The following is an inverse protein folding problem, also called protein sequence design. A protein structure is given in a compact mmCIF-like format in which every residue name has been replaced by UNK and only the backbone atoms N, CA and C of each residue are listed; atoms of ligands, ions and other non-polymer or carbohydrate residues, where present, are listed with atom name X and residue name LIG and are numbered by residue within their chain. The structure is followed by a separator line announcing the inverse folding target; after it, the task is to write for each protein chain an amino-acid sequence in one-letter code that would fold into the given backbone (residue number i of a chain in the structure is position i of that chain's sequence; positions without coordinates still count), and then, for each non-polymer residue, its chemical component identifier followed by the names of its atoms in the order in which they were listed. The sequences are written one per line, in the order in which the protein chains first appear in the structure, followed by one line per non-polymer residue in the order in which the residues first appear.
data_IF_664596198426
#
_entry.id   IF_664596198426
#
_cell.length_a   1.000
_cell.length_b   1.000
_cell.length_c   1.000
_cell.angle_alpha   90.00
_cell.angle_beta   90.00
_cell.angle_gamma   90.00
#
_symmetry.space_group_name_H-M   'P 1'
#
loop_
_entity.id
_entity.type
_entity.pdbx_description
1 polymer ?
#
# COMPACT_ATOMS: atom_id res chain seq x y z
N UNK A 1 -6.78 -5.53 7.30
CA UNK A 1 -7.10 -5.20 5.88
C UNK A 1 -8.53 -5.48 5.43
N UNK A 2 -8.81 -6.76 5.70
CA UNK A 2 -9.99 -7.62 4.65
C UNK A 2 -11.19 -6.57 5.05
N UNK A 3 -11.49 -5.77 6.28
CA UNK A 3 -12.97 -4.97 6.64
C UNK A 3 -12.46 -3.96 6.08
N UNK A 4 -11.65 -3.28 6.04
CA UNK A 4 -10.93 -2.00 4.47
C UNK A 4 -11.14 -2.41 3.40
N UNK A 5 -10.50 -3.76 3.42
CA UNK A 5 -11.35 -3.45 1.81
C UNK A 5 -12.61 -4.10 1.42
N UNK A 6 -13.20 -5.06 2.22
CA UNK A 6 -14.24 -5.29 2.39
C UNK A 6 -15.42 -3.54 1.87
N UNK A 7 -15.66 -2.74 2.79
CA UNK A 7 -15.81 -1.60 2.71
C UNK A 7 -15.38 -0.33 1.80
N UNK A 8 -14.27 -0.69 1.12
CA UNK A 8 -14.04 0.12 -0.17
C UNK A 8 -14.62 -0.27 -1.25
N UNK A 9 -14.69 -1.59 -1.13
CA UNK A 9 -15.25 -2.31 -2.57
C UNK A 9 -17.09 -1.94 -2.86
N UNK A 10 -17.55 -2.70 -1.24
CA UNK A 10 -18.89 -2.04 -1.25
C UNK A 10 -19.32 -0.62 -1.48
N UNK A 11 -18.60 0.73 -0.67
CA UNK A 11 -18.73 1.95 -1.25
C UNK A 11 -18.73 2.13 -2.91
N UNK A 12 -17.52 1.47 -3.83
CA UNK A 12 -17.19 2.31 -4.69
C UNK A 12 -18.11 1.73 -5.09
N UNK A 13 -18.41 -0.10 -4.87
CA UNK A 13 -20.13 -0.36 -6.04
C UNK A 13 -21.37 0.55 -5.92
N UNK A 14 -21.51 0.55 -4.44
CA UNK A 14 -23.01 1.60 -4.54
C UNK A 14 -22.33 2.87 -4.82
N UNK A 15 -21.25 3.95 -4.88
CA UNK A 15 -21.21 4.85 -5.84
C UNK A 15 -21.19 4.71 -7.08
N UNK A 16 -21.44 3.60 -8.01
CA UNK A 16 -21.47 3.39 -9.59
C UNK A 16 -20.28 3.19 -10.11
N UNK A 17 -18.68 3.29 -9.21
CA UNK A 17 -17.68 3.38 -9.94
C UNK A 17 -17.09 1.89 -10.03
N UNK A 18 -16.37 2.23 -11.55
CA UNK A 18 -16.09 0.85 -12.19
C UNK A 18 -14.76 0.65 -11.24
N UNK A 19 -14.92 -1.23 -11.31
CA UNK A 19 -13.60 -1.89 -9.95
C UNK A 19 -13.05 -2.39 -10.01
N UNK A 20 -11.32 -2.26 -10.08
CA UNK A 20 -10.61 -3.72 -10.41
C UNK A 20 -9.96 -3.94 -9.25
N UNK A 21 -9.21 -5.15 -9.21
CA UNK A 21 -8.32 -5.37 -8.35
C UNK A 21 -7.55 -6.63 -8.96
N UNK A 22 -6.09 -5.98 -8.22
CA UNK A 22 -5.09 -6.76 -8.97
C UNK A 22 -4.57 -7.71 -7.72
N UNK A 23 -4.01 -8.73 -8.23
CA UNK A 23 -2.88 -9.37 -6.98
C UNK A 23 -2.06 -9.06 -6.62
N UNK A 24 -1.33 -8.49 -5.77
CA UNK A 24 -0.11 -8.14 -5.29
C UNK A 24 0.84 -8.96 -5.05
N UNK A 25 0.45 -10.05 -4.11
CA UNK A 25 1.78 -11.00 -3.57
C UNK A 25 0.59 -12.61 -4.26
N UNK A 26 1.39 -12.88 -4.49
CA UNK A 26 0.93 -14.38 -4.95
C UNK A 26 0.39 -15.54 -3.63
N UNK A 27 -0.89 -15.49 -3.77
CA UNK A 27 -1.47 -16.35 -2.84
C UNK A 27 -0.83 -17.65 -2.11
N UNK A 28 -0.05 -18.21 -2.95
CA UNK A 28 0.64 -19.50 -2.53
C UNK A 28 1.84 -19.20 -1.63
N UNK A 29 2.33 -18.64 -1.60
CA UNK A 29 3.14 -17.41 -0.31
C UNK A 29 2.30 -17.92 1.40
N UNK A 30 1.17 -17.43 0.83
CA UNK A 30 0.64 -16.62 2.66
C UNK A 30 -0.87 -16.93 2.60
N UNK A 31 -1.19 -18.00 2.05
CA UNK A 31 -2.90 -17.86 1.99
C UNK A 31 -4.02 -17.79 1.75
N UNK A 32 -3.78 -16.56 1.53
CA UNK A 32 -4.63 -15.33 1.59
C UNK A 32 -4.17 -14.06 0.15
N UNK A 33 -5.33 -13.94 -0.25
CA UNK A 33 -5.94 -13.15 -1.43
C UNK A 33 -5.95 -11.61 -1.03
N UNK A 34 -4.25 -10.78 -1.24
CA UNK A 34 -3.27 -9.56 -1.38
C UNK A 34 -4.05 -9.00 -2.73
N UNK A 35 -4.73 -8.32 -2.50
CA UNK A 35 -5.31 -7.53 -3.59
C UNK A 35 -5.20 -6.01 -3.73
N UNK A 36 -4.72 -5.10 -4.67
CA UNK A 36 -5.14 -3.86 -4.86
C UNK A 36 -6.16 -3.66 -5.66
N UNK A 37 -7.26 -3.10 -5.26
CA UNK A 37 -8.37 -2.35 -5.70
C UNK A 37 -8.37 -1.08 -6.19
N UNK A 38 -8.96 -0.98 -7.08
CA UNK A 38 -8.58 0.22 -7.72
C UNK A 38 -9.96 0.45 -8.00
N UNK A 39 -10.66 1.82 -7.62
CA UNK A 39 -11.84 2.37 -8.06
C UNK A 39 -11.78 3.66 -9.17
N UNK A 40 -12.52 3.54 -9.93
CA UNK A 40 -12.73 4.38 -10.99
C UNK A 40 -13.62 5.04 -11.19
N UNK A 41 -13.91 6.79 -10.91
CA UNK A 41 -15.05 7.46 -11.48
C UNK A 41 -14.70 8.41 -12.91
N UNK A 42 -15.44 7.76 -14.10
CA UNK A 42 -15.46 8.68 -15.32
C UNK A 42 -15.69 10.00 -15.13
N UNK A 43 -15.39 11.08 -15.75
CA UNK A 43 -16.06 12.44 -16.33
C UNK A 43 -17.25 12.22 -16.01
N UNK A 44 -18.28 12.86 -15.45
CA UNK A 44 -19.35 13.30 -15.74
C UNK A 44 -19.54 14.43 -16.96
N UNK A 45 -18.78 15.49 -16.98
CA UNK A 45 -18.96 16.35 -18.30
C UNK A 45 -17.67 16.82 -18.46
N UNK A 46 -17.59 17.49 -19.64
CA UNK A 46 -16.19 17.62 -20.23
C UNK A 46 -15.64 16.79 -21.43
N UNK A 47 -14.75 16.74 -21.72
CA UNK A 47 -13.95 15.58 -22.58
C UNK A 47 -13.46 14.41 -21.83
N UNK A 48 -13.32 13.30 -22.77
CA UNK A 48 -12.57 11.93 -21.95
C UNK A 48 -11.47 12.13 -21.50
N UNK A 49 -10.79 13.49 -22.41
CA UNK A 49 -9.32 13.40 -22.36
C UNK A 49 -8.83 14.57 -21.24
N UNK A 50 -9.63 14.98 -19.97
CA UNK A 50 -9.37 15.88 -19.05
C UNK A 50 -8.24 16.08 -17.96
N UNK A 51 -7.98 14.73 -17.78
CA UNK A 51 -6.83 14.07 -16.97
C UNK A 51 -7.13 13.15 -15.97
N UNK A 52 -7.01 13.26 -15.07
CA UNK A 52 -6.97 12.15 -13.87
C UNK A 52 -6.54 13.00 -12.52
N UNK A 53 -7.15 12.43 -11.52
CA UNK A 53 -6.74 12.76 -10.12
C UNK A 53 -6.52 10.84 -9.59
N UNK A 54 -5.77 11.08 -9.02
CA UNK A 54 -5.25 9.60 -8.67
C UNK A 54 -4.94 9.79 -6.42
N UNK A 55 -5.86 8.89 -6.09
CA UNK A 55 -5.77 8.61 -4.52
C UNK A 55 -5.37 7.62 -4.23
N UNK A 56 -4.29 7.49 -3.80
CA UNK A 56 -3.71 6.11 -3.43
C UNK A 56 -4.05 5.77 -1.49
N UNK A 57 -4.00 4.87 -0.73
CA UNK A 57 -3.63 4.52 0.19
C UNK A 57 -2.74 3.34 0.77
N UNK A 58 -2.46 3.46 1.98
CA UNK A 58 -1.43 2.62 2.38
C UNK A 58 -0.04 2.05 1.67
N UNK A 59 0.66 3.24 1.10
CA UNK A 59 2.01 3.10 0.78
C UNK A 59 2.99 2.16 1.91
N UNK A 60 2.87 2.81 3.01
CA UNK A 60 3.07 2.25 4.17
C UNK A 60 1.52 1.59 4.22
N UNK A 61 1.84 0.31 4.72
CA UNK A 61 0.78 -0.61 4.71
C UNK A 61 -0.08 -0.80 6.19
N UNK A 62 0.47 -0.24 7.51
CA UNK A 62 -0.32 0.02 8.71
C UNK A 62 -0.75 1.53 8.77
N UNK A 63 -0.25 2.44 7.74
CA UNK A 63 -0.96 3.43 7.36
C UNK A 63 -2.33 3.57 6.99
N UNK A 64 -2.35 2.22 5.89
CA UNK A 64 -3.88 2.27 4.88
C UNK A 64 -4.90 2.54 5.86
N UNK A 65 -5.32 1.96 7.22
CA UNK A 65 -6.45 1.71 7.50
C UNK A 65 -7.11 3.55 7.96
N UNK A 66 -6.00 4.36 7.67
CA UNK A 66 -6.62 5.58 8.13
C UNK A 66 -6.64 6.33 6.63
N UNK A 67 -6.09 6.27 5.64
CA UNK A 67 -6.31 5.90 4.06
C UNK A 67 -7.68 5.21 3.64
N UNK A 68 -8.00 4.17 3.98
CA UNK A 68 -8.94 3.71 3.68
C UNK A 68 -10.23 4.48 3.95
N UNK A 69 -10.31 4.72 5.45
CA UNK A 69 -11.27 5.18 5.83
C UNK A 69 -11.71 6.96 5.33
N UNK A 70 -10.30 7.43 5.10
CA UNK A 70 -10.61 8.83 4.09
C UNK A 70 -11.43 8.75 2.74
N UNK A 71 -10.79 7.58 1.87
CA UNK A 71 -11.38 6.62 1.10
C UNK A 71 -12.80 6.83 0.81
N UNK A 72 -12.90 5.87 2.07
CA UNK A 72 -14.90 5.03 2.16
C UNK A 72 -15.58 6.89 2.22
N UNK A 73 -15.09 7.58 3.25
CA UNK A 73 -15.59 8.89 3.43
C UNK A 73 -16.40 9.55 2.26
N UNK A 74 -14.98 9.49 1.37
CA UNK A 74 -14.87 10.37 0.30
C UNK A 74 -16.00 9.23 -1.08
N UNK A 75 -16.30 8.25 -1.20
CA UNK A 75 -16.98 7.39 -1.75
C UNK A 75 -18.39 7.24 -1.11
N UNK A 76 -18.57 7.09 0.16
CA UNK A 76 -20.07 7.91 0.62
C UNK A 76 -20.99 8.99 0.31
N UNK A 77 -19.64 10.25 0.40
CA UNK A 77 -20.22 11.53 -0.08
C UNK A 77 -20.61 11.32 -2.15
N UNK A 78 -19.95 10.57 -2.57
CA UNK A 78 -20.03 10.38 -3.91
C UNK A 78 -21.23 9.47 -3.89
N UNK A 79 -21.27 8.37 -3.19
CA UNK A 79 -22.96 7.56 -3.26
C UNK A 79 -24.11 8.76 -3.08
N UNK A 80 -23.95 9.01 -1.96
CA UNK A 80 -25.24 9.79 -1.59
C UNK A 80 -25.57 11.10 -3.17
N UNK A 81 -24.43 11.92 -3.38
CA UNK A 81 -24.32 12.99 -4.04
C UNK A 81 -24.71 12.33 -5.87
N UNK A 82 -24.91 11.16 -5.80
CA UNK A 82 -25.59 10.37 -7.19
C UNK A 82 -26.86 9.88 -6.74
N UNK A 83 -27.42 9.14 -5.68
CA UNK A 83 -28.69 9.10 -5.10
C UNK A 83 -29.33 10.79 -5.16
N UNK A 84 -29.17 11.28 -4.84
CA UNK A 84 -30.03 12.42 -4.99
C UNK A 84 -29.91 13.46 -6.32
N UNK A 85 -29.05 12.92 -7.54
CA UNK A 85 -29.12 13.62 -8.84
C UNK A 85 -28.33 15.11 -8.84
N UNK A 86 -27.69 15.18 -7.55
CA UNK A 86 -26.29 16.07 -7.90
C UNK A 86 -24.89 15.73 -7.94
N UNK A 87 -24.48 14.44 -8.47
CA UNK A 87 -23.14 14.18 -9.40
C UNK A 87 -23.23 14.64 -10.33
N UNK A 88 -22.89 16.05 -10.79
CA UNK A 88 -22.39 16.93 -11.72
C UNK A 88 -21.12 17.58 -11.56
N UNK A 89 -20.87 17.85 -12.90
CA UNK A 89 -19.71 19.21 -12.71
C UNK A 89 -18.12 18.30 -12.40
N UNK A 90 -18.02 16.81 -12.47
CA UNK A 90 -17.18 16.54 -12.43
C UNK A 90 -16.31 15.90 -13.76
N UNK A 91 -15.10 16.87 -13.86
CA UNK A 91 -14.56 17.01 -15.09
C UNK A 91 -13.29 16.08 -15.45
N UNK A 92 -13.16 15.68 -14.15
CA UNK A 92 -11.34 14.45 -14.13
C UNK A 92 -12.46 13.28 -13.65
N UNK A 93 -11.60 12.28 -14.00
CA UNK A 93 -11.13 11.14 -14.10
C UNK A 93 -11.15 10.93 -12.43
N UNK A 94 -11.70 10.48 -11.76
CA UNK A 94 -11.08 9.82 -10.09
C UNK A 94 -10.49 8.29 -9.84
N UNK A 95 -9.44 8.49 -9.42
CA UNK A 95 -9.14 7.09 -9.08
C UNK A 95 -8.60 7.09 -8.24
N UNK A 96 -9.10 6.13 -7.17
CA UNK A 96 -8.66 5.46 -5.69
C UNK A 96 -8.31 4.39 -5.89
N UNK A 97 -6.79 4.17 -5.20
CA UNK A 97 -6.49 2.75 -5.24
C UNK A 97 -5.96 2.63 -3.69
N UNK A 98 -6.89 1.56 -3.42
CA UNK A 98 -7.26 0.64 -2.04
C UNK A 98 -6.82 -0.48 -2.20
N UNK A 99 -5.18 -0.94 -1.37
CA UNK A 99 -4.23 -0.36 -1.43
C UNK A 99 -2.81 -0.70 -1.32
N UNK A 100 -2.14 0.44 -1.61
CA UNK A 100 -1.05 0.06 -2.52
C UNK A 100 0.03 -0.93 -2.18
N UNK A 101 0.21 -1.23 -0.19
CA UNK A 101 0.42 -2.15 0.26
C UNK A 101 -0.53 -3.16 1.07
N UNK A 102 -1.06 -4.16 0.67
CA UNK A 102 -1.83 -5.18 1.12
C UNK A 102 -1.42 -5.90 2.46
N UNK A 103 -0.24 -6.53 1.82
CA UNK A 103 0.72 -7.07 3.24
C UNK A 103 0.99 -6.05 4.25
N UNK A 104 1.49 -5.14 4.20
CA UNK A 104 1.89 -4.35 5.49
C UNK A 104 0.13 -3.70 5.66
N UNK A 105 -0.73 -3.89 5.15
CA UNK A 105 -1.85 -3.79 5.95
C UNK A 105 -2.35 -4.77 6.79
N UNK A 106 -2.05 -5.84 6.15
CA UNK A 106 -2.41 -7.56 6.86
C UNK A 106 -1.21 -7.58 8.25
N UNK A 107 -0.19 -7.34 8.11
CA UNK A 107 0.41 -7.81 8.85
C UNK A 107 1.06 -6.72 10.01
N UNK A 108 0.53 -5.65 9.97
CA UNK A 108 0.39 -4.03 10.59
C UNK A 108 2.13 -3.50 10.45
N UNK A 109 2.49 -3.86 9.18
CA UNK A 109 3.85 -2.98 9.12
C UNK A 109 3.90 -2.15 7.84
N UNK A 110 5.09 -1.36 8.07
CA UNK A 110 5.25 -0.16 7.21
C UNK A 110 5.32 -0.71 5.53
N UNK A 111 6.24 -1.94 5.66
CA UNK A 111 7.04 -2.21 4.33
C UNK A 111 6.27 -3.19 3.89
N UNK A 112 6.68 -4.05 2.73
CA UNK A 112 6.09 -5.07 2.18
C UNK A 112 6.43 -6.62 2.58
N UNK A 113 6.14 -7.33 1.80
CA UNK A 113 6.69 -8.79 2.34
C UNK A 113 8.01 -9.11 2.10
N UNK A 114 8.67 -8.73 0.94
CA UNK A 114 10.10 -8.74 1.46
C UNK A 114 11.07 -7.64 2.13
N UNK A 115 10.30 -6.78 3.11
CA UNK A 115 10.23 -5.82 3.93
C UNK A 115 11.07 -4.35 3.05
N UNK A 116 10.31 -4.25 1.81
CA UNK A 116 10.95 -3.20 1.23
C UNK A 116 9.68 -1.68 1.61
N UNK A 117 10.62 -0.61 2.10
CA UNK A 117 9.74 0.17 2.04
C UNK A 117 9.17 1.25 0.83
N UNK A 118 8.07 0.98 -0.02
CA UNK A 118 7.13 0.99 -1.44
C UNK A 118 7.60 2.88 -1.07
N UNK A 119 7.68 3.75 -0.32
CA UNK A 119 7.50 5.05 -0.54
C UNK A 119 8.93 5.70 -0.70
N UNK A 120 10.07 4.54 -0.47
CA UNK A 120 11.83 4.89 -1.02
C UNK A 120 12.04 4.22 -2.23
N UNK A 121 10.81 3.45 -3.04
CA UNK A 121 11.53 2.40 -3.93
C UNK A 121 10.78 3.16 -5.40
N UNK A 122 10.41 4.02 -5.68
CA UNK A 122 9.86 4.76 -6.50
C UNK A 122 11.59 5.18 -7.37
N UNK A 123 11.84 4.73 -7.67
CA UNK A 123 13.21 4.65 -8.31
C UNK A 123 13.24 5.07 -10.41
N UNK A 124 13.79 5.95 -10.70
CA UNK A 124 13.99 6.29 -12.60
C UNK A 124 14.95 5.00 -12.67
N UNK A 125 15.20 4.45 -13.89
CA UNK A 125 16.42 3.53 -14.33
C UNK A 125 17.57 3.75 -14.10
N UNK A 126 17.76 5.17 -14.05
CA UNK A 126 19.22 4.88 -13.74
C UNK A 126 19.56 5.40 -11.66
N UNK A 127 18.71 6.11 -11.14
CA UNK A 127 19.19 5.72 -9.38
C UNK A 127 18.62 3.98 -9.14
N UNK A 128 18.03 3.64 -9.76
CA UNK A 128 18.36 2.02 -9.57
C UNK A 128 19.78 1.40 -10.53
N UNK A 129 20.05 1.99 -11.58
CA UNK A 129 21.55 1.03 -11.46
C UNK A 129 22.58 1.88 -11.10
N UNK A 130 22.65 2.90 -10.53
CA UNK A 130 23.18 3.54 -9.37
C UNK A 130 23.33 2.39 -8.37
N UNK A 131 22.14 1.99 -7.54
CA UNK A 131 21.87 1.70 -6.25
C UNK A 131 22.81 0.57 -6.48
N UNK A 132 22.29 -0.56 -7.60
CA UNK A 132 22.35 -1.71 -7.78
C UNK A 132 24.06 -2.03 -7.96
N UNK A 133 24.62 -0.76 -9.00
CA UNK A 133 26.08 -1.57 -9.65
C UNK A 133 27.11 -0.56 -9.06
N UNK A 134 26.59 0.48 -8.29
CA UNK A 134 27.81 1.41 -8.05
C UNK A 134 27.72 2.09 -6.82
N UNK A 135 26.93 1.61 -6.18
CA UNK A 135 26.59 2.66 -4.44
C UNK A 135 27.10 1.05 -3.68
N UNK A 136 28.25 1.46 -2.88
CA UNK A 136 28.31 0.44 -2.03
C UNK A 136 27.25 0.79 -0.70
N UNK A 137 26.82 -0.97 -1.16
CA UNK A 137 25.78 -1.54 0.04
C UNK A 137 26.06 -1.43 1.12
N UNK A 138 27.08 -1.17 1.69
CA UNK A 138 27.50 -1.21 3.14
C UNK A 138 28.45 0.52 3.59
N UNK A 139 27.66 1.49 2.66
CA UNK A 139 27.82 2.84 2.95
C UNK A 139 27.99 3.64 4.34
N UNK A 140 26.41 3.02 5.08
CA UNK A 140 26.33 3.00 6.62
C UNK A 140 27.27 1.97 7.48
N UNK A 141 27.77 1.11 7.13
CA UNK A 141 28.32 0.10 7.65
C UNK A 141 27.24 -0.64 8.07
N UNK A 142 26.09 -1.03 7.87
CA UNK A 142 25.37 -2.03 8.47
C UNK A 142 25.89 -3.61 8.20
N UNK A 143 26.44 -3.85 7.35
CA UNK A 143 26.79 -5.11 6.60
C UNK A 143 27.81 -5.37 7.70
N UNK A 144 28.79 -4.60 8.53
CA UNK A 144 29.84 -4.98 9.24
C UNK A 144 28.87 -5.16 10.75
N UNK A 145 27.70 -5.21 10.93
CA UNK A 145 26.72 -5.27 12.06
C UNK A 145 25.99 -6.59 11.89
N UNK A 146 25.90 -7.30 10.24
CA UNK A 146 25.22 -8.37 10.29
C UNK A 146 25.19 -9.60 11.12
N UNK A 147 26.33 -9.56 11.25
CA UNK A 147 26.80 -11.26 12.37
C UNK A 147 26.76 -10.65 13.66
N UNK A 148 26.17 -9.14 14.58
CA UNK A 148 25.99 -8.96 15.75
C UNK A 148 24.41 -9.51 15.56
N UNK A 149 23.62 -8.86 15.00
CA UNK A 149 22.58 -8.17 14.67
C UNK A 149 21.71 -9.71 14.04
N UNK A 150 22.37 -10.47 13.13
CA UNK A 150 21.49 -11.61 12.63
C UNK A 150 22.52 -12.81 12.91
N UNK A 151 22.80 -13.06 14.30
CA UNK A 151 23.68 -14.42 14.17
C UNK A 151 23.06 -15.53 13.85
N UNK A 152 24.07 -16.19 12.98
CA UNK A 152 24.05 -17.61 12.02
C UNK A 152 23.92 -18.23 12.76
N UNK A 153 24.48 -18.84 14.10
CA UNK A 153 24.24 -19.87 15.21
C UNK A 153 24.00 -19.28 16.61
N UNK A 154 23.59 -19.86 17.13
CA UNK A 154 23.01 -19.70 18.20
C UNK A 154 24.04 -19.62 19.39
N UNK A 155 25.27 -19.12 19.81
CA UNK A 155 26.27 -19.58 20.52
C UNK A 155 26.09 -18.73 22.18
N UNK A 156 25.02 -17.91 21.96
CA UNK A 156 24.98 -16.78 23.60
C UNK A 156 23.73 -17.43 24.41
N UNK A 157 24.36 -17.85 26.00
CA UNK A 157 23.65 -18.15 27.14
C UNK A 157 22.09 -17.44 26.80
N UNK A 158 21.08 -17.99 27.62
CA UNK A 158 19.52 -17.32 27.16
C UNK A 158 19.14 -16.08 28.13
N UNK A 159 20.41 -15.39 28.89
CA UNK A 159 19.80 -14.28 29.55
C UNK A 159 19.83 -13.03 28.95
N UNK A 160 21.16 -12.55 27.62
CA UNK A 160 21.34 -11.83 26.96
C UNK A 160 19.78 -12.01 25.24
N UNK A 161 19.21 -13.46 25.52
CA UNK A 161 18.51 -13.12 24.49
C UNK A 161 17.11 -12.45 24.54
N UNK A 162 17.02 -12.23 25.94
CA UNK A 162 15.15 -11.60 26.15
C UNK A 162 15.36 -10.32 26.11
N UNK A 163 16.65 -9.80 26.23
CA UNK A 163 17.02 -8.39 26.08
C UNK A 163 17.32 -7.64 24.77
N UNK A 164 17.62 -8.35 23.58
CA UNK A 164 17.80 -7.79 22.45
C UNK A 164 16.36 -7.85 21.85
N UNK A 165 15.87 -9.24 21.86
CA UNK A 165 14.48 -9.25 21.23
C UNK A 165 13.34 -8.38 21.28
N UNK A 166 13.32 -7.66 22.46
CA UNK A 166 12.10 -6.33 22.93
C UNK A 166 12.67 -5.40 21.68
N UNK A 167 13.42 -5.33 21.18
CA UNK A 167 13.84 -3.89 20.19
C UNK A 167 13.29 -4.57 19.04
N UNK A 168 12.67 -5.62 18.45
CA UNK A 168 12.37 -6.07 16.74
C UNK A 168 10.95 -6.17 17.07
N UNK A 169 10.41 -5.99 17.86
CA UNK A 169 8.56 -6.68 17.70
C UNK A 169 7.97 -5.08 17.22
#
# INVERSE_FOLDING_TARGET
YYEARAKFRRLASEAGLELRSFEVVPSSGYGDEYTMDVAILRPTEGPSSSGSVVHTSGVHGVEGYAGSGIQCYILDQIRRAREEGRLAGIGKTLVFVHAVNPYGMVHYRRFNEENVDLNRNALEPHEFDYLVNERDPNVAGYVDLDPILNPREMTMPSLLYNAVILLVK
#
